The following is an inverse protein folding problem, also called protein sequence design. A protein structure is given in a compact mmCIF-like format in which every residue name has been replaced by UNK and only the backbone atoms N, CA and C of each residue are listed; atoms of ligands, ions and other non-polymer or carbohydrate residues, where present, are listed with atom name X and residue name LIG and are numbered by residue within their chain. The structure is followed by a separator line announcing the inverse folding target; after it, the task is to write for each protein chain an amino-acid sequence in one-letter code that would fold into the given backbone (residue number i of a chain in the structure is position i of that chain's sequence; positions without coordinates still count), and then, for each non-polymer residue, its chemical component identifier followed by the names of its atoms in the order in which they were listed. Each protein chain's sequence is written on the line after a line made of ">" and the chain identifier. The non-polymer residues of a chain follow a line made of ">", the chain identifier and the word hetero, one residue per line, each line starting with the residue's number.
data_IF_220663175051
#
_entry.id   IF_220663175051
#
_cell.length_a   1.000
_cell.length_b   1.000
_cell.length_c   1.000
_cell.angle_alpha   90.00
_cell.angle_beta   90.00
_cell.angle_gamma   90.00
#
_symmetry.space_group_name_H-M   'P 1'
#
loop_
_entity.id
_entity.type
_entity.pdbx_description
1 polymer ?
#
# COMPACT_ATOMS: atom_id res chain seq x y z
N UNK A 1 21.58 -53.71 -58.28
CA UNK A 1 20.73 -53.24 -56.41
C UNK A 1 22.65 -52.26 -55.59
N UNK A 2 23.53 -52.21 -56.40
CA UNK A 2 24.85 -51.43 -55.15
C UNK A 2 24.33 -50.06 -55.27
N UNK A 3 23.72 -49.69 -56.87
CA UNK A 3 24.13 -47.89 -57.12
C UNK A 3 22.28 -47.40 -56.46
N UNK A 4 21.42 -48.23 -56.45
CA UNK A 4 20.17 -47.58 -56.01
C UNK A 4 20.47 -47.37 -54.34
N UNK A 5 20.86 -47.91 -53.41
CA UNK A 5 21.09 -48.08 -51.83
C UNK A 5 22.36 -47.36 -51.61
N UNK A 6 23.55 -46.61 -51.83
CA UNK A 6 23.95 -45.70 -51.97
C UNK A 6 23.27 -44.32 -52.75
N UNK A 7 22.12 -44.36 -53.52
CA UNK A 7 21.05 -42.52 -53.45
C UNK A 7 20.36 -42.52 -52.49
N UNK A 8 19.65 -44.06 -51.46
CA UNK A 8 19.00 -43.25 -50.88
C UNK A 8 19.77 -43.32 -48.97
N UNK A 9 21.01 -43.63 -49.01
CA UNK A 9 22.12 -43.28 -47.75
C UNK A 9 22.16 -42.01 -48.00
N UNK A 10 22.86 -41.40 -49.05
CA UNK A 10 22.69 -40.15 -49.30
C UNK A 10 21.31 -39.02 -48.82
N UNK A 11 20.57 -39.18 -49.91
CA UNK A 11 19.62 -38.52 -49.05
C UNK A 11 18.93 -38.32 -47.52
N UNK A 12 19.16 -39.76 -46.91
CA UNK A 12 18.88 -39.64 -45.41
C UNK A 12 20.03 -38.93 -44.80
N UNK A 13 20.99 -38.91 -45.09
CA UNK A 13 22.42 -38.03 -44.68
C UNK A 13 22.20 -36.89 -44.50
N UNK A 14 21.01 -36.47 -46.23
CA UNK A 14 21.85 -35.00 -46.15
C UNK A 14 20.09 -34.60 -45.57
N UNK A 15 18.97 -34.90 -45.56
CA UNK A 15 17.73 -34.72 -44.66
C UNK A 15 18.21 -34.68 -43.18
N UNK A 16 18.91 -35.76 -42.70
CA UNK A 16 19.64 -35.89 -41.06
C UNK A 16 20.32 -34.33 -40.86
N UNK A 17 21.12 -33.97 -41.84
CA UNK A 17 22.20 -32.73 -41.78
C UNK A 17 21.37 -31.76 -41.75
N UNK A 18 20.16 -31.49 -42.86
CA UNK A 18 19.06 -30.32 -42.89
C UNK A 18 18.35 -30.06 -41.63
N UNK A 19 17.84 -31.64 -41.49
CA UNK A 19 17.06 -31.21 -39.78
C UNK A 19 18.07 -30.77 -38.36
N UNK A 20 19.33 -31.29 -38.37
CA UNK A 20 20.48 -30.95 -37.55
C UNK A 20 20.89 -29.06 -37.66
N UNK A 21 20.80 -28.19 -38.73
CA UNK A 21 20.64 -26.94 -38.98
C UNK A 21 19.51 -26.46 -38.46
N UNK A 22 18.18 -27.14 -38.49
CA UNK A 22 16.83 -26.60 -38.12
C UNK A 22 17.00 -26.86 -36.77
N UNK A 23 17.83 -26.87 -35.99
CA UNK A 23 17.92 -27.69 -34.35
C UNK A 23 18.72 -26.54 -33.87
N UNK A 24 19.72 -26.11 -34.63
CA UNK A 24 20.96 -24.97 -34.28
C UNK A 24 20.08 -23.44 -34.37
N UNK A 25 18.69 -23.50 -34.52
CA UNK A 25 18.13 -21.88 -34.69
C UNK A 25 18.10 -21.60 -33.11
N UNK A 26 19.01 -20.43 -33.22
CA UNK A 26 19.49 -19.18 -32.31
C UNK A 26 18.31 -19.15 -30.73
N UNK A 27 18.80 -19.57 -29.94
CA UNK A 27 18.60 -18.63 -28.85
C UNK A 27 19.10 -17.53 -28.89
N UNK A 28 19.10 -17.09 -29.84
CA UNK A 28 19.43 -15.31 -29.78
C UNK A 28 18.42 -14.75 -28.30
N UNK A 29 18.68 -14.07 -27.38
CA UNK A 29 17.93 -13.72 -26.47
C UNK A 29 18.11 -12.76 -27.07
N UNK A 30 16.87 -12.11 -27.86
CA UNK A 30 16.85 -10.79 -28.46
C UNK A 30 16.61 -9.62 -27.41
N UNK A 31 17.70 -9.10 -27.40
CA UNK A 31 18.37 -7.79 -26.13
C UNK A 31 17.30 -6.84 -26.52
N UNK A 32 16.39 -5.80 -26.23
CA UNK A 32 15.73 -4.92 -26.92
C UNK A 32 16.96 -3.55 -26.16
N UNK A 33 17.77 -3.14 -27.50
CA UNK A 33 18.54 -2.22 -27.49
C UNK A 33 18.45 -0.94 -26.43
N UNK A 34 16.99 -0.66 -26.19
CA UNK A 34 16.39 0.69 -25.59
C UNK A 34 16.57 0.28 -24.11
N UNK A 35 16.49 -1.19 -23.93
CA UNK A 35 16.33 -1.53 -22.16
C UNK A 35 17.82 -1.74 -21.80
N UNK A 36 17.67 -0.80 -20.74
CA UNK A 36 19.02 -0.83 -19.76
C UNK A 36 18.90 -2.56 -18.89
N UNK A 37 20.32 -2.87 -19.50
CA UNK A 37 20.73 -4.45 -19.07
C UNK A 37 20.81 -4.10 -17.33
N UNK A 38 19.93 -5.15 -16.98
CA UNK A 38 19.80 -5.43 -15.07
C UNK A 38 21.10 -5.05 -14.79
N UNK A 39 22.15 -5.92 -15.60
CA UNK A 39 23.25 -5.57 -14.36
C UNK A 39 24.08 -4.22 -14.74
N UNK A 40 23.80 -3.51 -15.57
CA UNK A 40 24.37 -2.11 -15.61
C UNK A 40 23.10 -1.19 -14.47
N UNK A 41 21.92 -1.46 -14.42
CA UNK A 41 21.15 -1.22 -14.17
C UNK A 41 21.36 -1.16 -12.07
N UNK A 42 21.40 -1.94 -12.10
CA UNK A 42 21.84 -2.75 -10.31
C UNK A 42 23.68 -2.16 -10.12
N UNK A 43 24.53 -2.48 -11.23
CA UNK A 43 25.78 -2.08 -10.96
C UNK A 43 26.18 -0.60 -10.70
N UNK A 44 25.40 0.53 -10.77
CA UNK A 44 25.92 1.91 -10.52
C UNK A 44 24.99 2.46 -9.68
N UNK A 45 25.50 3.57 -9.24
CA UNK A 45 24.66 4.58 -7.77
C UNK A 45 24.18 5.28 -8.81
N UNK A 46 23.65 5.59 -10.21
CA UNK A 46 22.53 6.21 -10.87
C UNK A 46 21.24 5.33 -10.86
N UNK A 47 21.71 3.69 -11.32
CA UNK A 47 20.53 3.28 -11.56
C UNK A 47 20.06 2.82 -10.54
N UNK A 48 20.80 2.44 -9.20
CA UNK A 48 20.40 2.09 -8.09
C UNK A 48 18.88 2.99 -7.97
N UNK A 49 19.16 4.27 -7.78
CA UNK A 49 18.59 5.47 -7.33
C UNK A 49 17.37 5.86 -8.52
N UNK A 50 17.36 5.62 -9.73
CA UNK A 50 16.38 5.27 -10.62
C UNK A 50 15.42 4.19 -10.27
N UNK A 51 16.09 2.78 -10.10
CA UNK A 51 14.93 1.63 -9.36
C UNK A 51 14.37 2.43 -8.17
N UNK A 52 14.98 2.56 -7.31
CA UNK A 52 14.60 2.85 -6.10
C UNK A 52 13.30 4.28 -6.39
N UNK A 53 13.78 5.34 -7.25
CA UNK A 53 12.54 5.77 -7.47
C UNK A 53 11.02 5.57 -8.28
N UNK A 54 11.43 4.05 -8.72
CA UNK A 54 10.78 3.47 -9.58
C UNK A 54 9.62 2.87 -8.72
N UNK A 55 10.10 2.36 -7.61
CA UNK A 55 9.27 1.66 -6.84
C UNK A 55 8.14 2.45 -5.72
N UNK A 56 8.43 4.05 -5.52
CA UNK A 56 7.51 4.86 -5.65
C UNK A 56 6.23 4.87 -6.71
N UNK A 57 6.99 5.04 -8.05
CA UNK A 57 6.63 5.14 -9.22
C UNK A 57 5.21 3.82 -9.31
N UNK A 58 5.62 2.39 -8.95
CA UNK A 58 4.86 1.66 -9.23
C UNK A 58 3.87 1.60 -7.92
N UNK A 59 4.42 2.26 -6.48
CA UNK A 59 3.32 2.35 -5.67
C UNK A 59 2.02 3.09 -6.20
N UNK A 60 2.15 4.47 -6.33
CA UNK A 60 1.18 5.45 -6.75
C UNK A 60 0.88 5.47 -8.51
N UNK A 61 1.13 4.78 -9.62
CA UNK A 61 1.06 4.98 -10.73
C UNK A 61 -0.22 4.06 -11.16
N UNK A 62 -1.28 5.14 -11.60
CA UNK A 62 -2.27 4.49 -12.33
C UNK A 62 -3.11 3.31 -11.49
N UNK A 63 -4.24 2.66 -11.90
CA UNK A 63 -5.08 1.81 -11.42
C UNK A 63 -4.59 0.42 -10.96
N UNK A 64 -3.42 0.23 -11.85
CA UNK A 64 -2.46 -1.03 -11.37
C UNK A 64 -1.33 -0.61 -9.97
N UNK A 65 -1.23 0.72 -9.76
CA UNK A 65 -0.56 0.77 -8.61
C UNK A 65 -0.95 0.37 -6.70
N UNK A 66 -0.36 -0.03 -6.07
CA UNK A 66 -0.91 -0.21 -5.03
C UNK A 66 -1.72 0.76 -4.07
N UNK A 67 -1.78 1.95 -4.26
CA UNK A 67 -1.97 3.06 -3.54
C UNK A 67 -3.64 2.80 -3.75
N UNK A 68 -4.25 2.88 -5.37
CA UNK A 68 -5.34 2.83 -5.99
C UNK A 68 -5.78 1.36 -5.25
N UNK A 69 -5.38 0.60 -5.56
CA UNK A 69 -5.83 -0.62 -5.73
C UNK A 69 -6.61 -0.74 -4.36
N UNK A 70 -5.31 -0.85 -3.05
CA UNK A 70 -5.68 -0.73 -2.25
C UNK A 70 -7.17 0.00 -1.18
N UNK A 71 -6.89 1.39 -1.95
CA UNK A 71 -7.90 2.57 -0.89
C UNK A 71 -9.30 1.96 -1.83
N UNK A 72 -9.32 1.41 -3.01
CA UNK A 72 -10.78 1.17 -3.77
C UNK A 72 -10.82 0.10 -3.12
N UNK A 73 -10.21 -1.35 -2.82
CA UNK A 73 -10.21 -2.55 -2.32
C UNK A 73 -11.14 -2.36 -1.20
N UNK A 74 -10.16 -1.49 -0.24
CA UNK A 74 -10.94 -1.10 0.92
C UNK A 74 -12.08 -0.60 1.04
N UNK A 75 -11.98 0.35 0.53
CA UNK A 75 -13.50 1.27 0.54
C UNK A 75 -14.78 1.06 -0.14
N UNK A 76 -14.39 -0.04 -0.53
CA UNK A 76 -15.80 -0.93 -1.29
C UNK A 76 -16.40 -1.83 0.10
N UNK A 77 -15.14 -2.54 0.21
CA UNK A 77 -15.84 -3.34 1.16
C UNK A 77 -16.21 -3.10 2.79
N UNK A 78 -15.89 -1.95 2.95
CA UNK A 78 -15.94 -1.26 4.12
C UNK A 78 -17.08 -0.24 3.66
N UNK A 79 -18.28 0.01 2.45
CA UNK A 79 -18.62 0.69 2.90
C UNK A 79 -18.34 2.52 3.02
N UNK A 80 -17.47 2.70 2.11
CA UNK A 80 -16.79 3.98 2.49
C UNK A 80 -17.14 4.41 1.03
N UNK A 81 -17.29 3.52 -0.46
CA UNK A 81 -17.72 4.04 -1.26
C UNK A 81 -18.83 3.45 -2.22
N UNK A 82 -19.24 4.19 -2.86
CA UNK A 82 -20.60 3.98 -3.78
C UNK A 82 -20.24 3.93 -5.34
N UNK A 83 -20.36 2.33 -5.95
CA UNK A 83 -19.82 2.73 -7.39
C UNK A 83 -20.99 3.35 -7.87
N UNK A 84 -20.67 4.34 -8.90
CA UNK A 84 -21.93 4.87 -9.93
C UNK A 84 -21.55 4.14 -11.37
N UNK A 85 -20.66 3.55 -12.08
CA UNK A 85 -20.81 3.08 -13.38
C UNK A 85 -20.51 1.12 -13.14
N UNK A 86 -21.55 0.68 -12.95
CA UNK A 86 -21.48 -0.75 -12.54
C UNK A 86 -20.90 -1.79 -13.90
N UNK A 87 -20.61 -1.25 -15.60
CA UNK A 87 -19.58 -1.69 -16.10
C UNK A 87 -18.21 -1.77 -15.29
N UNK A 88 -17.78 -1.38 -14.55
CA UNK A 88 -16.53 -0.95 -13.99
C UNK A 88 -16.68 -2.48 -13.15
N UNK A 89 -16.79 -3.65 -13.81
CA UNK A 89 -16.62 -4.76 -13.36
C UNK A 89 -15.98 -5.75 -11.59
N UNK A 90 -14.79 -5.06 -11.99
CA UNK A 90 -13.32 -5.45 -10.86
C UNK A 90 -14.25 -4.48 -9.34
N UNK A 91 -14.79 -3.13 -9.50
CA UNK A 91 -15.49 -2.37 -8.53
C UNK A 91 -16.37 -2.95 -8.12
N UNK A 92 -17.41 -3.45 -9.50
CA UNK A 92 -18.35 -3.70 -8.93
C UNK A 92 -18.89 -5.37 -7.89
N UNK A 93 -17.51 -5.84 -7.93
CA UNK A 93 -17.50 -6.98 -7.36
C UNK A 93 -17.27 -6.96 -5.99
N UNK A 94 -16.17 -5.66 -6.13
CA UNK A 94 -15.83 -5.48 -4.70
C UNK A 94 -17.13 -4.69 -4.07
N UNK A 95 -17.80 -3.88 -4.68
CA UNK A 95 -18.97 -3.22 -4.04
C UNK A 95 -20.11 -4.58 -3.47
N UNK A 96 -20.33 -5.21 -4.48
CA UNK A 96 -21.31 -6.39 -3.87
C UNK A 96 -20.39 -7.48 -2.75
N UNK A 97 -19.26 -7.58 -2.87
CA UNK A 97 -18.61 -8.39 -1.66
C UNK A 97 -19.27 -10.00 -1.49
N UNK A 98 -18.73 -10.62 -0.70
CA UNK A 98 -19.29 -12.05 -0.39
C UNK A 98 -18.50 -12.74 -1.93
N UNK A 99 -19.21 -13.99 -2.14
CA UNK A 99 -18.94 -14.21 -3.11
C UNK A 99 -18.28 -14.07 -4.66
N UNK A 100 -19.27 -12.48 -4.63
CA UNK A 100 -18.54 -11.87 -6.44
C UNK A 100 -17.40 -11.53 -6.09
N UNK A 101 -16.60 -11.65 -4.78
CA UNK A 101 -15.01 -11.24 -4.92
C UNK A 101 -14.40 -12.69 -4.77
N UNK A 102 -13.71 -12.60 -6.35
CA UNK A 102 -12.82 -14.30 -6.60
C UNK A 102 -11.99 -13.83 -7.00
N UNK A 103 -11.12 -14.88 -7.36
CA UNK A 103 -9.61 -14.62 -7.77
C UNK A 103 -8.84 -13.71 -9.14
N UNK A 104 -10.61 -13.55 -9.86
CA UNK A 104 -10.61 -12.81 -11.18
C UNK A 104 -10.12 -11.55 -11.12
N UNK A 105 -11.17 -10.90 -9.39
CA UNK A 105 -10.85 -9.47 -9.68
C UNK A 105 -9.46 -8.66 -9.83
N UNK A 106 -9.31 -7.97 -10.90
CA UNK A 106 -8.56 -6.90 -11.41
C UNK A 106 -7.64 -6.23 -10.38
N UNK A 107 -8.63 -5.44 -9.51
CA UNK A 107 -8.13 -4.98 -8.50
C UNK A 107 -7.37 -5.15 -7.59
N UNK A 108 -7.59 -6.62 -7.08
CA UNK A 108 -6.82 -7.43 -6.03
C UNK A 108 -5.69 -8.07 -7.20
N UNK A 109 -5.85 -8.36 -8.38
CA UNK A 109 -4.79 -9.11 -8.93
C UNK A 109 -3.33 -7.79 -9.24
N UNK A 110 -4.16 -6.80 -9.21
CA UNK A 110 -3.09 -5.66 -9.40
C UNK A 110 -2.06 -5.59 -8.29
N UNK A 111 -3.14 -5.18 -7.40
CA UNK A 111 -2.52 -5.22 -5.64
C UNK A 111 -1.34 -6.27 -5.46
N UNK A 112 -2.14 -7.19 -5.88
CA UNK A 112 -1.13 -8.24 -5.22
C UNK A 112 0.35 -8.27 -6.38
N UNK A 113 0.26 -8.52 -7.57
CA UNK A 113 1.75 -7.87 -8.55
C UNK A 113 2.50 -6.78 -8.32
N UNK A 114 1.85 -6.21 -7.71
CA UNK A 114 2.56 -4.58 -7.66
C UNK A 114 3.34 -4.42 -6.54
N UNK A 115 2.62 -5.10 -5.58
CA UNK A 115 3.18 -5.06 -4.22
C UNK A 115 4.47 -6.33 -4.19
N UNK A 116 4.37 -7.64 -4.69
CA UNK A 116 5.43 -8.62 -4.87
C UNK A 116 6.34 -7.70 -5.79
N UNK A 117 6.32 -6.97 -7.09
CA UNK A 117 7.38 -6.56 -7.72
C UNK A 117 8.12 -5.36 -6.86
N UNK A 118 7.72 -4.50 -6.16
CA UNK A 118 7.79 -3.28 -5.18
C UNK A 118 8.83 -4.19 -4.31
N UNK A 119 8.50 -5.45 -3.94
CA UNK A 119 8.97 -6.19 -2.55
C UNK A 119 10.35 -7.01 -3.53
N UNK A 120 10.18 -7.45 -4.35
CA UNK A 120 11.57 -8.16 -5.24
C UNK A 120 12.67 -6.86 -5.73
N UNK A 121 11.68 -5.69 -6.27
CA UNK A 121 12.98 -4.71 -7.17
C UNK A 121 13.45 -3.87 -5.65
N UNK A 122 12.98 -3.53 -4.40
CA UNK A 122 13.51 -3.13 -3.33
C UNK A 122 14.44 -4.23 -2.80
N UNK A 123 14.31 -5.20 -2.82
CA UNK A 123 15.65 -6.32 -2.44
C UNK A 123 16.92 -6.51 -3.35
N UNK A 124 16.52 -6.04 -4.78
CA UNK A 124 17.23 -6.15 -5.95
C UNK A 124 18.28 -4.53 -5.41
N UNK A 125 17.54 -3.62 -5.05
CA UNK A 125 18.16 -1.95 -4.50
C UNK A 125 18.93 -2.48 -3.11
N UNK A 126 17.85 -2.73 -2.28
CA UNK A 126 19.13 -3.06 -1.10
C UNK A 126 20.02 -3.95 -0.67
N UNK A 127 20.05 -5.01 -2.07
CA UNK A 127 21.27 -5.92 -1.82
C UNK A 127 22.61 -5.10 -2.16
N UNK A 128 22.45 -4.81 -3.51
CA UNK A 128 23.27 -4.13 -4.17
C UNK A 128 23.92 -2.64 -4.25
N UNK A 129 22.92 -2.15 -2.98
CA UNK A 129 23.51 -0.59 -2.64
C UNK A 129 24.74 -0.77 -1.33
N UNK A 130 24.58 -2.03 -0.93
CA UNK A 130 25.49 -2.16 0.21
C UNK A 130 27.10 -2.39 -0.51
N UNK A 131 27.19 -2.78 -1.84
CA UNK A 131 28.15 -2.71 -2.63
C UNK A 131 28.77 -1.20 -3.13
N UNK A 132 28.04 -0.38 -2.71
CA UNK A 132 28.73 0.95 -2.99
C UNK A 132 29.55 1.66 -2.31
N UNK A 133 30.89 2.66 -3.19
CA UNK A 133 31.91 3.24 -1.72
C UNK A 133 30.95 3.95 -1.06
N UNK A 134 30.22 4.73 -1.41
CA UNK A 134 29.44 6.04 -0.72
C UNK A 134 28.58 5.82 0.46
N UNK A 135 28.51 4.91 1.87
CA UNK A 135 27.93 4.33 2.62
C UNK A 135 27.21 4.86 2.99
N UNK A 136 26.95 7.07 2.94
CA UNK A 136 25.92 7.79 2.99
C UNK A 136 24.89 7.56 2.13
N UNK A 137 25.38 7.89 0.96
CA UNK A 137 24.63 7.26 -0.57
C UNK A 137 23.83 5.79 -0.48
N UNK A 138 24.27 4.68 0.07
CA UNK A 138 23.90 3.35 0.61
C UNK A 138 23.14 3.39 1.32
N UNK A 139 23.12 4.14 2.24
CA UNK A 139 22.48 4.14 3.53
C UNK A 139 21.10 4.64 2.97
N UNK A 140 20.68 5.93 1.93
CA UNK A 140 19.43 6.71 1.41
C UNK A 140 18.91 5.43 0.92
N UNK A 141 19.77 4.83 -0.52
CA UNK A 141 18.88 3.86 -1.21
C UNK A 141 18.01 2.70 -0.23
N UNK A 142 18.92 1.91 0.99
CA UNK A 142 18.39 1.10 1.55
C UNK A 142 17.35 1.08 2.20
N UNK A 143 17.59 2.93 3.29
CA UNK A 143 16.24 2.86 4.00
C UNK A 143 14.96 3.84 2.83
N UNK A 144 15.43 4.26 1.87
CA UNK A 144 14.18 4.64 1.30
C UNK A 144 13.34 3.40 0.44
N UNK A 145 14.41 2.51 0.07
CA UNK A 145 13.66 1.32 -0.86
C UNK A 145 12.76 0.30 -0.06
N UNK A 146 13.39 0.69 1.70
CA UNK A 146 12.58 -0.10 2.63
C UNK A 146 11.21 0.12 3.11
N UNK A 147 10.98 1.88 3.00
CA UNK A 147 10.24 2.18 3.26
C UNK A 147 8.95 1.52 2.08
N UNK A 148 8.99 1.25 0.65
CA UNK A 148 8.11 0.54 -0.17
C UNK A 148 8.04 -0.47 0.28
N UNK A 149 9.03 -1.32 0.37
CA UNK A 149 8.92 -3.00 0.61
C UNK A 149 8.39 -3.21 1.97
N UNK A 150 8.24 -2.34 2.86
CA UNK A 150 7.64 -2.39 4.64
C UNK A 150 5.85 -2.03 3.49
N UNK A 151 5.93 -1.09 2.88
CA UNK A 151 4.46 -0.87 2.59
C UNK A 151 3.98 -1.60 1.67
N UNK A 152 4.48 -2.50 0.93
CA UNK A 152 3.89 -3.44 0.18
C UNK A 152 3.73 -4.91 0.80
N UNK A 153 4.35 -5.34 1.78
CA UNK A 153 4.47 -6.49 3.01
C UNK A 153 3.52 -5.81 3.61
N UNK A 154 3.12 -4.80 4.25
CA UNK A 154 2.42 -4.63 4.92
C UNK A 154 0.71 -4.37 4.33
N UNK A 155 0.72 -4.21 2.95
CA UNK A 155 -0.97 -3.83 2.46
C UNK A 155 -1.21 -5.15 2.22
N UNK A 156 -0.07 -6.09 1.85
CA UNK A 156 -0.64 -7.32 1.69
C UNK A 156 -1.00 -8.28 2.80
N UNK A 157 -0.29 -8.04 3.69
CA UNK A 157 -0.87 -8.63 5.29
C UNK A 157 -1.99 -8.00 5.55
N UNK A 158 -2.28 -6.55 5.49
CA UNK A 158 -3.69 -6.37 5.77
C UNK A 158 -4.50 -6.81 5.11
N UNK A 159 -4.71 -7.47 3.62
CA UNK A 159 -5.23 -8.02 3.11
C UNK A 159 -6.07 -9.35 2.43
N UNK A 160 -4.63 -9.75 2.90
CA UNK A 160 -4.55 -11.42 2.93
C UNK A 160 -4.56 -11.75 3.86
N UNK A 161 -5.14 -13.21 4.78
CA UNK A 161 -4.29 -13.86 5.46
C UNK A 161 -3.49 -14.41 5.68
N UNK A 162 -2.55 -15.14 4.99
CA UNK A 162 -1.08 -15.74 4.50
C UNK A 162 -0.60 -14.68 3.36
N UNK A 163 1.04 -14.22 3.40
CA UNK A 163 1.52 -13.61 2.66
C UNK A 163 2.78 -14.67 2.10
N UNK A 164 3.31 -14.53 0.95
CA UNK A 164 4.22 -14.62 0.21
C UNK A 164 5.58 -14.26 1.32
N UNK A 165 6.64 -15.44 1.74
CA UNK A 165 7.60 -14.98 2.52
C UNK A 165 9.21 -14.56 1.66
N UNK A 166 8.59 -14.51 0.41
CA UNK A 166 9.48 -14.00 -0.05
C UNK A 166 8.71 -13.33 -1.74
N UNK A 167 9.70 -13.43 -3.06
CA UNK A 167 9.98 -13.46 -4.08
C UNK A 167 10.27 -14.86 -4.75
N UNK A 168 9.24 -15.23 -5.83
CA UNK A 168 10.31 -16.26 -6.62
C UNK A 168 9.24 -17.47 -7.41
N UNK A 169 9.68 -18.45 -7.86
CA UNK A 169 8.38 -19.49 -7.44
C UNK A 169 8.50 -20.36 -6.73
N UNK A 170 7.33 -20.78 -6.23
CA UNK A 170 6.89 -21.94 -5.50
C UNK A 170 7.12 -21.09 -3.74
N UNK A 171 7.09 -20.29 -3.48
CA UNK A 171 7.16 -19.53 -2.48
C UNK A 171 6.41 -19.72 -1.17
N UNK A 172 7.13 -20.20 -0.03
CA UNK A 172 6.23 -20.46 1.08
C UNK A 172 5.17 -19.33 1.65
N UNK A 173 4.67 -19.59 2.24
CA UNK A 173 3.45 -18.46 3.12
C UNK A 173 3.71 -18.16 4.28
N UNK A 174 3.67 -17.24 4.63
CA UNK A 174 3.51 -16.83 5.87
C UNK A 174 2.36 -15.88 6.82
N UNK A 175 1.51 -16.23 7.91
CA UNK A 175 0.89 -15.35 8.56
C UNK A 175 0.92 -14.40 8.40
N UNK A 176 -0.05 -13.47 8.43
CA UNK A 176 -0.19 -11.68 8.17
C UNK A 176 0.22 -11.09 9.26
N UNK A 177 0.19 -11.45 10.53
CA UNK A 177 0.81 -11.20 11.48
C UNK A 177 2.94 -11.08 11.81
N UNK A 178 2.99 -12.23 10.97
CA UNK A 178 4.34 -12.75 10.88
C UNK A 178 4.87 -11.76 8.93
N UNK A 179 3.95 -11.21 8.55
CA UNK A 179 4.08 -9.80 7.70
C UNK A 179 4.23 -9.14 8.19
N UNK A 180 3.64 -8.79 9.22
CA UNK A 180 3.77 -7.11 10.08
C UNK A 180 5.08 -6.91 10.24
N UNK A 181 5.55 -8.08 11.31
CA UNK A 181 6.66 -8.46 11.64
C UNK A 181 7.34 -8.09 10.81
N UNK A 182 8.03 -8.78 9.20
CA UNK A 182 8.67 -8.79 8.60
C UNK A 182 8.48 -7.43 8.31
N UNK A 183 7.65 -6.64 7.71
CA UNK A 183 7.49 -5.23 7.47
C UNK A 183 8.33 -4.28 8.39
N UNK A 184 8.10 -4.79 9.88
CA UNK A 184 9.33 -4.06 10.85
C UNK A 184 10.13 -4.26 11.07
N UNK A 185 10.61 -5.59 10.95
CA UNK A 185 12.27 -6.09 10.52
C UNK A 185 12.95 -5.45 9.28
N UNK A 186 12.11 -5.41 8.69
CA UNK A 186 12.71 -4.20 7.12
C UNK A 186 13.41 -2.58 7.39
N UNK A 187 12.04 -2.52 8.25
CA UNK A 187 11.98 -0.65 8.77
C UNK A 187 13.46 -1.06 10.05
N UNK A 188 13.57 -1.97 10.87
CA UNK A 188 14.78 -1.47 11.34
C UNK A 188 16.04 -1.67 11.39
N UNK A 189 15.95 -2.46 10.17
CA UNK A 189 17.14 -2.66 9.42
C UNK A 189 17.76 -1.41 8.97
N UNK A 190 16.37 -0.81 8.15
CA UNK A 190 16.96 0.48 7.58
C UNK A 190 17.65 1.61 9.09
N UNK A 191 16.62 1.62 9.65
CA UNK A 191 17.43 2.74 10.71
C UNK A 191 19.04 2.18 11.69
N UNK A 192 18.84 0.81 11.37
CA UNK A 192 20.30 0.46 11.99
C UNK A 192 21.30 1.15 10.73
N UNK A 193 21.30 0.42 9.22
CA UNK A 193 21.80 1.17 8.44
C UNK A 193 22.39 2.73 8.39
N UNK A 194 21.13 3.72 8.66
CA UNK A 194 21.17 5.11 8.88
C UNK A 194 21.98 5.49 10.19
N UNK A 195 21.89 4.74 10.89
CA UNK A 195 22.39 5.05 12.73
C UNK A 195 23.90 4.65 12.00
N UNK A 196 24.09 3.70 11.60
CA UNK A 196 25.82 3.51 11.12
C UNK A 196 26.61 4.73 9.87
N UNK A 197 25.64 4.78 9.47
CA UNK A 197 25.94 5.42 8.08
C UNK A 197 24.68 6.64 8.12
N UNK A 198 24.98 7.87 8.11
CA UNK A 198 24.17 9.01 8.28
C UNK A 198 23.99 9.70 6.84
N UNK A 199 22.16 9.64 5.43
CA UNK A 199 22.25 9.84 4.59
C UNK A 199 22.84 10.90 4.59
N UNK A 200 23.63 10.87 3.16
CA UNK A 200 24.57 11.81 2.51
C UNK A 200 23.48 12.83 1.52
N UNK A 201 23.69 14.18 1.95
CA UNK A 201 23.28 15.10 1.21
C UNK A 201 22.82 14.94 -0.31
N UNK A 202 23.70 14.15 -1.03
CA UNK A 202 24.06 13.84 -2.29
C UNK A 202 22.74 12.82 -2.63
N UNK A 203 22.34 11.87 -2.01
CA UNK A 203 21.32 11.14 -1.91
C UNK A 203 19.60 11.92 -1.81
N UNK A 204 19.96 12.71 -1.11
CA UNK A 204 18.58 13.74 -0.52
C UNK A 204 18.13 14.23 -1.71
N UNK A 205 19.38 14.78 -2.42
CA UNK A 205 19.27 15.41 -3.77
C UNK A 205 18.55 15.38 -4.95
N UNK A 206 18.75 13.54 -4.87
CA UNK A 206 18.33 13.06 -6.06
C UNK A 206 16.98 11.65 -6.04
N UNK A 207 16.29 12.48 -5.02
CA UNK A 207 15.19 11.23 -4.76
C UNK A 207 14.48 12.54 -4.12
N UNK A 208 12.70 12.36 -4.49
CA UNK A 208 11.98 12.90 -3.94
C UNK A 208 11.97 13.51 -2.41
N UNK A 209 12.06 15.20 -2.68
CA UNK A 209 12.07 15.21 -0.93
C UNK A 209 11.05 15.51 -0.38
N UNK A 210 9.41 15.44 -0.83
CA UNK A 210 8.54 14.81 0.02
C UNK A 210 8.12 13.87 0.86
N UNK A 211 9.17 12.67 0.84
CA UNK A 211 9.24 11.47 1.37
C UNK A 211 10.16 11.90 3.08
N UNK A 212 9.79 12.21 3.67
CA UNK A 212 10.73 12.23 4.64
C UNK A 212 11.08 10.69 5.62
N UNK A 213 12.25 10.07 5.02
CA UNK A 213 12.92 9.24 5.37
C UNK A 213 12.20 8.56 6.59
N UNK A 214 13.05 9.34 7.71
CA UNK A 214 13.66 8.57 8.91
C UNK A 214 11.64 8.77 9.62
N UNK A 215 11.15 10.43 9.08
CA UNK A 215 9.90 10.04 9.83
C UNK A 215 8.89 9.07 9.45
N UNK A 216 9.10 8.52 8.51
CA UNK A 216 7.84 7.90 7.68
C UNK A 216 8.51 6.10 8.13
N UNK A 217 9.48 5.81 8.23
CA UNK A 217 10.00 4.69 8.68
C UNK A 217 9.44 4.96 10.52
N UNK A 218 9.60 5.75 11.10
CA UNK A 218 8.89 5.76 12.47
C UNK A 218 7.22 5.56 12.21
N UNK A 219 6.68 5.95 11.46
CA UNK A 219 5.32 6.11 11.27
C UNK A 219 4.47 4.47 11.29
N UNK A 220 4.90 4.15 10.29
CA UNK A 220 5.02 2.96 9.21
C UNK A 220 5.70 1.86 10.18
N UNK A 221 6.24 1.80 11.61
CA UNK A 221 6.61 0.81 12.53
C UNK A 221 5.67 0.80 13.49
N UNK A 222 5.30 2.30 13.51
CA UNK A 222 4.30 2.44 14.94
C UNK A 222 2.69 2.21 14.42
N UNK A 223 2.63 2.15 12.72
CA UNK A 223 1.26 1.44 12.29
C UNK A 223 1.25 0.01 12.19
N UNK A 224 2.66 -0.59 11.49
CA UNK A 224 1.98 -2.57 12.10
C UNK A 224 2.68 -2.99 13.03
N UNK A 225 3.49 -2.27 14.00
CA UNK A 225 3.17 -2.65 15.55
C UNK A 225 1.91 -2.62 16.08
N UNK A 226 1.10 -1.30 16.15
CA UNK A 226 -0.38 -1.76 16.31
C UNK A 226 -1.18 -2.46 15.33
N UNK A 227 -0.85 -3.20 14.48
CA UNK A 227 -1.72 -4.23 13.33
C UNK A 227 -1.60 -5.53 13.99
N UNK A 228 0.20 -5.31 14.26
CA UNK A 228 0.28 -7.14 15.49
C UNK A 228 0.10 -7.20 17.09
N UNK A 229 -0.33 -6.01 17.09
CA UNK A 229 -0.25 -6.29 18.34
C UNK A 229 0.50 -5.77 19.13
N UNK A 230 1.70 -5.20 18.87
CA UNK A 230 2.64 -5.00 19.74
C UNK A 230 2.47 -3.51 19.94
N UNK A 231 1.71 -3.19 21.16
CA UNK A 231 1.66 -1.80 21.80
C UNK A 231 2.90 -1.06 21.86
N UNK A 232 3.45 -1.64 22.85
CA UNK A 232 5.03 -1.39 23.33
C UNK A 232 5.71 -0.56 22.37
N UNK A 233 5.59 -1.29 21.47
CA UNK A 233 6.49 -1.09 20.10
C UNK A 233 5.42 0.01 19.18
N UNK A 234 4.52 0.05 19.02
CA UNK A 234 3.87 1.19 18.49
C UNK A 234 3.81 2.54 18.92
N UNK A 235 3.69 2.66 20.83
CA UNK A 235 3.68 3.77 21.20
C UNK A 235 5.66 4.06 21.55
N UNK A 236 6.55 3.14 21.32
CA UNK A 236 7.40 4.24 20.89
C UNK A 236 7.20 4.71 19.61
N UNK A 237 7.55 4.10 19.03
CA UNK A 237 7.34 4.53 17.66
C UNK A 237 7.07 5.74 17.19
N UNK A 238 5.75 5.84 17.56
CA UNK A 238 4.25 7.00 17.39
C UNK A 238 5.09 7.90 18.03
N UNK A 239 5.59 7.80 19.26
CA UNK A 239 6.84 9.09 20.03
C UNK A 239 7.60 10.16 19.47
N UNK A 240 8.20 8.73 18.59
CA UNK A 240 9.42 9.37 17.49
C UNK A 240 8.94 9.71 16.22
N UNK A 241 8.06 9.83 16.19
CA UNK A 241 7.60 10.74 14.67
C UNK A 241 7.61 12.53 14.98
N UNK A 242 7.96 13.10 14.36
CA UNK A 242 7.97 14.52 14.25
C UNK A 242 6.84 14.83 13.48
N UNK A 243 5.62 15.51 13.88
CA UNK A 243 4.34 15.82 13.40
C UNK A 243 4.32 17.35 13.18
N UNK A 244 5.40 17.86 12.79
CA UNK A 244 5.65 18.80 12.18
C UNK A 244 6.33 19.19 10.64
N UNK A 245 6.53 18.04 10.37
CA UNK A 245 7.25 17.20 8.83
C UNK A 245 5.90 16.01 8.54
N UNK A 246 5.90 16.81 6.96
CA UNK A 246 4.88 16.10 6.20
C UNK A 246 5.76 14.72 5.92
N UNK A 247 5.18 13.79 5.01
CA UNK A 247 5.50 12.73 4.09
C UNK A 247 4.36 12.43 3.32
N UNK A 248 4.58 12.61 2.16
CA UNK A 248 3.39 12.24 1.45
C UNK A 248 3.77 12.27 -0.44
N UNK A 249 3.13 11.82 -1.57
CA UNK A 249 2.94 11.57 -2.69
C UNK A 249 3.01 12.70 -3.13
N UNK A 250 3.43 13.35 -3.96
CA UNK A 250 3.56 14.59 -4.91
C UNK A 250 2.95 14.04 -6.20
N UNK A 251 2.00 14.56 -6.92
CA UNK A 251 1.79 14.60 -8.29
C UNK A 251 1.70 15.81 -9.36
N UNK A 252 1.57 15.40 -10.48
CA UNK A 252 1.84 16.62 -11.24
C UNK A 252 0.41 16.48 -12.79
N UNK A 253 0.36 17.25 -13.49
CA UNK A 253 0.09 16.56 -14.69
C UNK A 253 0.78 15.92 -15.62
N UNK A 254 1.95 15.64 -15.52
CA UNK A 254 2.51 13.84 -16.28
C UNK A 254 2.43 12.86 -15.23
N UNK A 255 2.22 13.08 -14.04
CA UNK A 255 1.74 11.68 -13.25
C UNK A 255 0.60 12.30 -12.28
N UNK A 256 -0.21 12.06 -12.76
CA UNK A 256 -1.72 12.96 -11.93
C UNK A 256 -1.92 11.79 -10.84
N UNK A 257 -2.82 12.40 -10.14
CA UNK A 257 -3.63 11.75 -8.70
C UNK A 257 -4.59 11.01 -9.25
N UNK A 258 -4.08 9.50 -9.09
CA UNK A 258 -5.26 8.47 -9.83
C UNK A 258 -6.23 8.83 -9.46
N UNK A 259 -6.80 8.66 -7.82
CA UNK A 259 -8.19 8.97 -7.29
C UNK A 259 -8.82 10.35 -7.58
N UNK A 260 -8.12 11.56 -7.96
CA UNK A 260 -8.35 12.54 -8.90
C UNK A 260 -9.45 12.22 -10.24
N UNK A 261 -8.33 10.74 -10.94
CA UNK A 261 -8.86 11.13 -12.63
C UNK A 261 -9.74 10.19 -12.44
N UNK A 262 -10.01 9.16 -11.49
CA UNK A 262 -10.75 8.17 -11.28
C UNK A 262 -12.27 8.52 -11.06
N UNK A 263 -12.13 9.46 -10.09
CA UNK A 263 -13.29 9.85 -9.04
C UNK A 263 -13.93 10.55 -9.32
N UNK A 264 -13.01 11.58 -9.43
CA UNK A 264 -13.52 12.81 -10.14
C UNK A 264 -13.69 13.27 -11.39
N UNK A 265 -12.69 13.17 -12.35
CA UNK A 265 -12.64 12.98 -13.74
C UNK A 265 -13.37 11.94 -14.60
N UNK A 266 -13.66 10.36 -14.21
CA UNK A 266 -14.25 9.47 -14.98
C UNK A 266 -15.50 9.04 -13.83
N UNK A 267 -15.94 9.37 -12.89
CA UNK A 267 -16.86 9.78 -12.14
C UNK A 267 -17.40 7.73 -11.50
N UNK A 268 -16.55 7.49 -11.16
CA UNK A 268 -16.25 5.64 -11.79
C UNK A 268 -17.12 5.52 -10.24
N UNK A 269 -16.56 6.28 -9.23
CA UNK A 269 -17.90 6.24 -7.55
C UNK A 269 -17.00 7.21 -7.18
N UNK A 270 -17.82 7.25 -6.03
CA UNK A 270 -17.94 8.59 -4.95
C UNK A 270 -18.27 7.69 -3.48
N UNK A 271 -18.08 8.90 -2.66
CA UNK A 271 -18.44 8.87 -1.60
C UNK A 271 -19.82 8.26 -1.08
N UNK A 272 -20.21 6.92 -0.19
CA UNK A 272 -21.17 6.54 -0.09
C UNK A 272 -22.30 7.40 -0.02
N UNK A 273 -22.18 7.96 0.99
CA UNK A 273 -22.87 9.42 1.95
C UNK A 273 -22.50 9.90 2.38
N UNK A 274 -22.65 11.39 2.79
CA UNK A 274 -22.72 12.50 3.81
C UNK A 274 -21.76 11.83 5.25
N UNK A 275 -21.94 11.00 5.54
CA UNK A 275 -21.13 10.31 6.58
C UNK A 275 -20.50 9.62 6.76
N UNK A 276 -19.61 9.43 5.23
CA UNK A 276 -18.77 8.92 5.03
C UNK A 276 -18.41 6.89 5.07
N UNK A 277 -19.99 6.66 4.80
CA UNK A 277 -20.43 5.38 5.17
C UNK A 277 -20.70 4.56 6.03
N UNK A 278 -20.84 6.10 7.48
CA UNK A 278 -20.80 5.43 8.87
C UNK A 278 -21.96 5.60 9.13
N UNK A 279 -22.44 4.09 10.31
CA UNK A 279 -23.55 4.66 10.95
C UNK A 279 -23.57 4.03 12.00
N UNK A 280 -24.85 4.17 12.91
CA UNK A 280 -25.06 4.66 14.29
C UNK A 280 -24.17 5.51 15.01
N UNK A 281 -23.20 5.07 15.92
CA UNK A 281 -22.70 5.60 16.83
C UNK A 281 -21.67 6.42 16.50
N UNK A 282 -21.27 5.97 15.27
CA UNK A 282 -20.07 5.98 14.23
C UNK A 282 -20.28 7.60 13.90
N UNK A 283 -21.63 7.66 13.32
CA UNK A 283 -21.88 8.67 12.52
C UNK A 283 -20.82 9.89 12.96
N UNK A 284 -20.40 10.96 12.05
CA UNK A 284 -19.74 11.80 12.20
C UNK A 284 -20.57 13.01 13.02
N UNK A 285 -20.00 13.78 13.98
CA UNK A 285 -20.93 15.00 14.42
C UNK A 285 -21.21 15.98 13.04
N UNK A 286 -22.38 16.33 13.11
CA UNK A 286 -22.57 17.73 11.98
C UNK A 286 -21.73 18.97 11.81
N UNK A 287 -20.96 19.21 13.23
CA UNK A 287 -19.93 19.85 13.50
C UNK A 287 -18.36 19.67 12.73
N UNK A 288 -18.30 18.25 12.95
CA UNK A 288 -16.80 17.89 11.97
C UNK A 288 -16.65 18.69 10.85
N UNK A 289 -15.32 19.14 10.97
CA UNK A 289 -14.98 19.59 9.95
C UNK A 289 -14.15 19.08 9.17
N UNK A 290 -13.96 17.69 9.03
CA UNK A 290 -13.73 16.77 8.08
C UNK A 290 -14.22 16.31 6.62
N UNK A 291 -15.84 16.43 7.54
CA UNK A 291 -16.68 16.06 6.69
C UNK A 291 -16.81 16.95 5.45
N UNK A 292 -16.65 18.18 5.51
CA UNK A 292 -16.20 18.89 4.36
C UNK A 292 -14.89 18.80 3.42
N UNK A 293 -13.75 18.83 4.26
CA UNK A 293 -12.93 18.60 3.85
C UNK A 293 -12.36 17.06 2.96
N UNK A 294 -13.51 15.88 3.29
CA UNK A 294 -13.14 14.96 2.62
C UNK A 294 -14.42 14.90 1.32
N UNK A 295 -15.28 15.73 1.58
CA UNK A 295 -16.93 15.56 0.47
C UNK A 295 -17.07 17.08 0.33
N UNK A 296 -17.61 17.31 -0.73
CA UNK A 296 -18.47 18.52 -1.13
C UNK A 296 -19.41 18.22 -1.98
N UNK A 297 -20.54 19.09 -2.24
CA UNK A 297 -21.81 18.87 -3.11
C UNK A 297 -21.24 19.75 -4.61
N UNK A 298 -21.19 18.82 -5.53
CA UNK A 298 -20.64 19.73 -6.75
C UNK A 298 -21.76 19.22 -8.06
N UNK A 299 -21.55 20.19 -9.16
CA UNK A 299 -22.05 19.63 -11.04
C UNK A 299 -23.57 20.35 -10.52
N UNK A 300 -24.33 19.77 -11.81
CA UNK A 300 -25.69 20.26 -11.60
C UNK A 300 -26.43 19.66 -12.67
N UNK A 301 -27.49 18.30 -11.67
CA UNK A 301 -27.77 18.53 -10.44
C UNK A 301 -26.43 18.33 -9.48
N UNK A 302 -26.41 19.04 -8.44
CA UNK A 302 -25.78 19.12 -7.25
C UNK A 302 -25.57 17.29 -6.47
N UNK A 303 -24.44 16.63 -7.18
CA UNK A 303 -24.24 15.55 -5.92
C UNK A 303 -23.27 15.70 -5.38
N UNK A 304 -23.00 14.55 -4.34
CA UNK A 304 -21.56 14.24 -3.39
C UNK A 304 -20.44 13.34 -4.16
N UNK A 305 -19.62 14.23 -4.09
CA UNK A 305 -18.34 14.36 -4.09
C UNK A 305 -16.95 14.25 -3.76
N UNK A 306 -15.74 13.14 -3.89
CA UNK A 306 -15.06 13.35 -3.27
C UNK A 306 -13.87 14.28 -3.12
N UNK A 307 -13.36 14.98 -2.11
CA UNK A 307 -12.73 16.00 -2.33
C UNK A 307 -11.59 15.98 -1.39
N UNK A 308 -10.74 16.93 -0.81
CA UNK A 308 -9.69 17.03 0.01
C UNK A 308 -8.71 15.82 -0.95
N UNK A 309 -7.92 14.79 -0.44
CA UNK A 309 -6.91 13.91 -1.32
C UNK A 309 -7.11 13.33 -2.87
N UNK A 310 -8.26 13.91 -3.07
CA UNK A 310 -8.21 13.46 -4.41
C UNK A 310 -9.67 14.49 -4.73
N UNK A 311 -8.85 15.48 -4.43
CA UNK A 311 -9.96 17.29 -5.09
C UNK A 311 -9.02 17.86 -6.86
N UNK A 312 -7.87 17.44 -6.98
CA UNK A 312 -7.61 18.03 -7.96
C UNK A 312 -6.29 16.86 -8.89
N UNK A 313 -5.90 17.14 -10.22
CA UNK A 313 -4.66 16.21 -10.63
C UNK A 313 -3.49 16.43 -9.80
N UNK A 314 -3.09 17.42 -8.61
CA UNK A 314 -1.66 17.69 -8.18
C UNK A 314 -1.99 17.60 -6.63
N UNK A 315 -3.03 16.96 -6.08
CA UNK A 315 -3.64 17.03 -4.58
C UNK A 315 -2.96 15.89 -4.34
N UNK A 316 -1.78 16.14 -2.91
CA UNK A 316 -0.81 15.30 -2.75
C UNK A 316 -1.47 14.45 -1.78
N UNK A 317 -0.94 12.95 -1.84
CA UNK A 317 -1.77 11.84 -0.90
C UNK A 317 -0.69 11.73 0.04
N UNK A 318 -0.97 11.65 1.92
CA UNK A 318 -0.38 11.25 2.94
C UNK A 318 0.14 9.72 2.69
N UNK A 319 1.51 9.80 3.05
CA UNK A 319 1.93 8.22 3.48
C UNK A 319 1.38 7.80 4.80
N UNK A 320 1.18 9.16 5.82
CA UNK A 320 0.46 8.89 7.18
C UNK A 320 -0.04 10.49 7.13
N UNK A 321 -0.72 10.42 7.52
CA UNK A 321 -1.35 11.77 8.88
C UNK A 321 -0.80 11.89 9.89
N UNK A 322 -0.77 13.39 10.76
CA UNK A 322 -0.07 13.22 12.00
C UNK A 322 -1.47 12.92 13.09
N UNK A 323 -2.80 13.08 12.39
CA UNK A 323 -3.84 12.26 13.19
C UNK A 323 -4.08 10.94 13.48
N UNK A 324 -3.48 9.83 12.63
CA UNK A 324 -3.04 8.64 12.41
C UNK A 324 -2.25 8.58 13.59
N UNK A 325 -0.96 8.49 14.03
CA UNK A 325 -0.13 9.09 14.18
C UNK A 325 -0.38 9.12 16.46
N UNK A 326 -1.49 10.12 16.17
CA UNK A 326 -1.90 10.59 17.52
C UNK A 326 -2.61 9.42 17.76
N UNK A 327 -3.35 9.37 16.70
CA UNK A 327 -4.73 7.91 17.21
C UNK A 327 -4.41 6.09 18.01
N UNK A 328 -3.05 6.31 17.13
CA UNK A 328 -2.28 4.65 17.59
C UNK A 328 -2.00 5.56 18.81
N UNK A 329 -1.52 6.34 19.73
CA UNK A 329 -1.03 6.56 20.49
C UNK A 329 -2.40 6.27 21.67
N UNK A 330 -3.30 6.76 21.12
CA UNK A 330 -4.89 7.02 21.46
C UNK A 330 -4.99 5.40 21.95
N UNK A 331 -5.04 5.07 21.28
CA UNK A 331 -5.82 3.50 20.74
C UNK A 331 -4.66 2.50 22.09
N UNK A 332 -3.33 2.92 21.68
CA UNK A 332 -2.45 1.86 22.59
C UNK A 332 -2.55 2.11 23.96
N UNK A 333 -3.02 3.71 24.33
CA UNK A 333 -2.84 3.94 25.40
C UNK A 333 -4.34 3.38 25.82
N UNK A 334 -5.22 3.74 25.70
CA UNK A 334 -6.89 2.92 26.04
C UNK A 334 -6.59 1.52 26.10
N UNK A 335 -5.71 0.94 25.51
CA UNK A 335 -5.75 -0.65 25.58
C UNK A 335 -4.76 -1.19 27.02
N UNK A 336 -4.19 -0.16 27.12
CA UNK A 336 -3.07 -0.42 27.98
C UNK A 336 -3.92 0.16 29.79
N UNK A 337 -4.64 0.13 29.71
CA UNK A 337 -5.66 1.00 30.60
C UNK A 337 -5.45 2.45 31.12
N UNK A 338 -4.87 2.83 30.15
CA UNK A 338 -4.37 4.43 30.78
C UNK A 338 -5.28 5.29 30.21
N UNK A 339 -6.22 5.49 31.16
CA UNK A 339 -7.16 6.25 30.02
C UNK A 339 -7.54 7.82 30.10
N UNK A 340 -6.73 7.82 31.29
CA UNK A 340 -6.29 9.45 31.09
C UNK A 340 -5.32 10.03 29.73
N UNK A 341 -4.63 9.36 30.21
CA UNK A 341 -3.78 10.12 28.71
C UNK A 341 -4.30 9.53 27.61
N UNK A 342 -4.87 8.56 26.97
CA UNK A 342 -5.88 8.12 26.21
C UNK A 342 -7.06 9.24 25.52
N UNK A 343 -7.30 9.67 26.63
CA UNK A 343 -8.86 10.63 26.50
C UNK A 343 -7.91 11.85 26.08
N UNK A 344 -6.55 12.29 26.51
CA UNK A 344 -5.64 13.63 26.31
C UNK A 344 -5.57 13.65 25.02
N UNK A 345 -4.56 12.36 24.29
CA UNK A 345 -4.27 11.95 23.08
C UNK A 345 -5.68 11.94 22.11
N UNK A 346 -6.66 11.26 22.33
CA UNK A 346 -7.78 11.26 21.60
C UNK A 346 -8.77 12.85 21.07
N UNK A 347 -8.26 14.02 22.54
CA UNK A 347 -8.56 15.21 22.24
C UNK A 347 -7.62 16.03 21.37
N UNK A 348 -6.54 15.79 21.09
CA UNK A 348 -5.65 16.67 20.18
C UNK A 348 -6.11 15.78 18.75
N UNK A 349 -7.01 15.44 18.22
CA UNK A 349 -7.67 15.34 17.25
C UNK A 349 -8.84 15.55 16.88
N UNK A 350 -9.63 15.37 17.86
CA UNK A 350 -11.04 16.13 18.47
C UNK A 350 -11.39 17.30 18.32
N UNK A 351 -9.83 18.05 18.95
CA UNK A 351 -10.35 19.39 19.02
C UNK A 351 -9.13 19.96 17.91
N UNK A 352 -8.40 19.07 16.97
CA UNK A 352 -7.76 20.19 16.21
C UNK A 352 -8.50 20.91 15.48
N UNK A 353 -8.36 22.28 15.03
CA UNK A 353 -8.30 23.05 14.29
C UNK A 353 -7.60 23.01 12.83
N UNK A 354 -6.21 22.66 12.61
CA UNK A 354 -5.19 22.43 11.02
C UNK A 354 -4.53 21.64 11.76
N UNK A 355 -4.10 21.07 10.53
CA UNK A 355 -2.51 20.25 10.41
C UNK A 355 -2.10 20.44 8.95
N UNK A 356 -0.90 19.56 8.99
CA UNK A 356 0.04 19.70 7.52
C UNK A 356 -0.99 19.77 6.19
N UNK A 357 -1.96 19.01 6.27
CA UNK A 357 -2.48 18.59 5.34
C UNK A 357 -4.05 18.88 5.13
N UNK A 358 -4.59 19.76 6.40
CA UNK A 358 -5.82 20.89 6.51
C UNK A 358 -6.54 19.82 6.50
N UNK A 359 -6.66 18.66 7.74
CA UNK A 359 -7.12 18.00 8.25
C UNK A 359 -7.50 18.44 9.56
N UNK A 360 -9.07 18.68 10.38
CA UNK A 360 -9.29 19.64 11.28
C UNK A 360 -10.58 18.44 11.84
N UNK A 361 -10.86 18.28 12.80
CA UNK A 361 -12.23 17.95 13.35
C UNK A 361 -12.77 19.26 13.88
N UNK A 362 -11.92 20.49 14.53
CA UNK A 362 -12.44 21.55 15.08
C UNK A 362 -13.43 21.34 16.05
N UNK A 363 -13.68 20.48 16.73
CA UNK A 363 -15.25 19.98 17.57
C UNK A 363 -14.73 19.92 19.11
N UNK A 364 -15.81 20.51 20.20
CA UNK A 364 -15.62 20.43 21.41
C UNK A 364 -14.80 19.22 22.40
N UNK A 365 -13.78 19.64 23.28
CA UNK A 365 -12.89 18.29 23.65
C UNK A 365 -14.18 17.47 24.50
N UNK A 366 -13.96 16.01 23.78
CA UNK A 366 -14.63 15.22 24.95
C UNK A 366 -14.55 14.85 26.66
N UNK A 367 -15.20 14.94 27.37
CA UNK A 367 -15.30 15.82 28.60
C UNK A 367 -15.41 13.71 29.29
N UNK A 368 -14.29 12.78 29.88
CA UNK A 368 -14.63 12.30 30.80
C UNK A 368 -15.43 12.15 32.03
N UNK A 369 -15.37 10.82 32.70
CA UNK A 369 -14.67 9.92 32.59
C UNK A 369 -15.09 8.95 31.33
N UNK A 370 -14.10 7.85 31.05
CA UNK A 370 -15.03 7.04 30.02
C UNK A 370 -14.48 5.65 30.93
N UNK A 371 -14.79 4.89 30.24
CA UNK A 371 -14.44 3.43 30.49
C UNK A 371 -13.72 3.12 28.88
N UNK A 372 -12.81 1.89 29.31
CA UNK A 372 -12.16 1.67 28.50
C UNK A 372 -12.63 1.12 26.93
N UNK A 373 -13.63 0.54 26.67
CA UNK A 373 -14.63 0.29 25.88
C UNK A 373 -15.23 1.52 24.82
N UNK A 374 -15.46 2.34 26.01
CA UNK A 374 -16.47 3.97 24.91
C UNK A 374 -14.71 4.76 24.81
N UNK A 375 -13.86 4.63 25.36
CA UNK A 375 -13.21 5.71 24.62
C UNK A 375 -12.38 4.24 23.42
N UNK A 376 -12.50 3.22 23.56
CA UNK A 376 -12.02 2.26 22.31
C UNK A 376 -13.46 3.11 21.24
N UNK A 377 -14.26 3.19 21.54
CA UNK A 377 -15.02 3.37 20.29
C UNK A 377 -15.40 4.51 20.08
N UNK A 378 -15.19 5.45 20.78
CA UNK A 378 -14.59 7.14 20.09
C UNK A 378 -13.60 6.59 19.21
N UNK A 379 -12.14 6.01 19.63
CA UNK A 379 -11.40 6.32 18.93
C UNK A 379 -11.60 5.36 17.74
N UNK A 380 -12.26 4.71 17.62
CA UNK A 380 -12.54 3.68 15.87
C UNK A 380 -13.15 4.88 15.32
N UNK A 381 -13.97 5.39 15.81
CA UNK A 381 -15.08 6.58 15.28
C UNK A 381 -14.41 7.49 14.26
N UNK A 382 -13.19 8.28 15.54
CA UNK A 382 -12.49 9.15 14.98
C UNK A 382 -11.64 9.04 13.83
N UNK A 383 -10.99 7.44 14.04
CA UNK A 383 -10.01 6.69 13.14
C UNK A 383 -10.62 6.34 11.81
N UNK A 384 -11.93 6.28 11.85
CA UNK A 384 -12.55 6.25 10.34
C UNK A 384 -13.20 7.22 10.18
N UNK A 385 -13.28 8.16 10.46
CA UNK A 385 -13.14 9.76 9.84
C UNK A 385 -11.81 10.23 9.46
N UNK A 386 -11.08 10.04 10.56
CA UNK A 386 -9.79 11.23 9.99
C UNK A 386 -8.89 9.94 9.18
N UNK A 387 -9.18 8.82 8.92
CA UNK A 387 -8.42 7.98 7.65
C UNK A 387 -9.48 7.74 6.66
N UNK A 388 -10.28 8.28 6.36
CA UNK A 388 -11.27 8.23 5.20
C UNK A 388 -10.66 7.87 4.26
N UNK A 389 -10.93 7.09 3.15
CA UNK A 389 -10.44 6.95 2.28
C UNK A 389 -8.85 6.32 1.97
N UNK A 390 -8.26 6.25 3.11
CA UNK A 390 -6.73 5.91 3.25
C UNK A 390 -6.62 4.59 3.20
N UNK A 391 -7.42 3.00 3.22
CA UNK A 391 -7.63 1.84 2.24
C UNK A 391 -6.81 1.38 3.45
N UNK A 392 -6.81 2.02 5.32
CA UNK A 392 -6.79 1.22 6.14
C UNK A 392 -8.00 0.73 7.49
N UNK A 393 -9.23 1.07 6.52
CA UNK A 393 -10.54 0.99 7.68
C UNK A 393 -10.76 -0.48 8.01
N UNK A 394 -10.45 -1.59 6.71
CA UNK A 394 -10.48 -2.66 7.33
C UNK A 394 -9.66 -3.56 8.10
N UNK A 395 -8.68 -2.84 8.19
CA UNK A 395 -7.73 -3.51 9.86
C UNK A 395 -8.40 -2.68 11.02
N UNK A 396 -8.32 -1.87 10.99
CA UNK A 396 -9.37 -0.77 12.38
C UNK A 396 -10.78 -1.75 12.73
N UNK A 397 -11.58 -2.13 11.55
CA UNK A 397 -12.62 -2.81 11.57
C UNK A 397 -12.70 -4.12 12.70
N UNK A 398 -11.24 -4.86 12.11
CA UNK A 398 -10.74 -6.26 12.45
C UNK A 398 -10.65 -5.87 13.99
N UNK A 399 -9.56 -4.96 14.55
CA UNK A 399 -8.83 -5.00 15.49
C UNK A 399 -9.74 -4.29 16.39
N UNK A 400 -11.10 -3.75 16.12
CA UNK A 400 -11.76 -2.93 17.35
C UNK A 400 -13.59 -3.82 16.83
N UNK A 401 -12.93 -4.81 16.48
CA UNK A 401 -14.39 -6.39 16.82
C UNK A 401 -15.03 -5.75 16.01
N UNK A 402 -15.38 -5.23 14.98
CA UNK A 402 -16.44 -4.36 14.75
C UNK A 402 -17.16 -5.45 14.00
N UNK A 403 -18.57 -5.97 13.85
CA UNK A 403 -19.24 -7.08 13.45
C UNK A 403 -18.99 -7.25 12.10
N UNK A 404 -18.89 -8.24 11.58
CA UNK A 404 -18.74 -9.02 10.25
C UNK A 404 -19.14 -8.83 9.00
N UNK A 405 -20.54 -8.22 9.38
CA UNK A 405 -22.04 -7.98 8.61
C UNK A 405 -21.53 -6.46 8.16
N UNK A 406 -20.56 -5.97 8.80
CA UNK A 406 -20.54 -4.41 8.63
C UNK A 406 -19.93 -4.12 7.52
N UNK A 407 -18.80 -5.27 7.13
CA UNK A 407 -18.05 -5.39 5.75
C UNK A 407 -18.48 -6.53 4.68
N UNK A 408 -18.08 -6.22 4.03
CA UNK A 408 -18.88 -7.21 2.17
C UNK A 408 -17.28 -8.47 2.32
N UNK A 409 -16.38 -8.50 2.73
CA UNK A 409 -15.84 -9.09 2.64
C UNK A 409 -14.18 -9.17 4.08
N UNK A 410 -14.05 -9.60 4.65
CA UNK A 410 -13.11 -10.18 5.71
C UNK A 410 -11.70 -10.34 5.01
N UNK A 411 -11.47 -11.23 4.34
CA UNK A 411 -9.84 -11.20 3.44
C UNK A 411 -9.97 -11.72 2.43
N UNK A 412 -9.41 -11.30 1.51
CA UNK A 412 -9.48 -11.51 -0.59
C UNK A 412 -8.78 -12.69 -0.58
N UNK A 413 -9.57 -13.40 -1.77
CA UNK A 413 -9.30 -14.87 -2.63
C UNK A 413 -7.90 -13.76 -3.14
N UNK A 414 -7.06 -15.21 -3.25
CA UNK A 414 -5.86 -15.06 -3.69
C UNK A 414 -6.07 -14.95 -5.66
N UNK A 415 -5.63 -14.23 -6.32
CA UNK A 415 -5.44 -14.31 -7.65
C UNK A 415 -5.03 -15.43 -8.63
N UNK A 416 -5.72 -15.56 -9.62
CA UNK A 416 -5.73 -16.87 -10.19
C UNK A 416 -4.14 -17.12 -10.51
N UNK A 417 -3.95 -16.02 -11.25
CA UNK A 417 -2.17 -16.39 -11.17
C UNK A 417 -1.00 -16.51 -10.40
N UNK A 418 -1.70 -15.87 -9.78
CA UNK A 418 -0.83 -16.87 -8.22
C UNK A 418 -0.87 -18.25 -7.94
N UNK A 419 -2.19 -18.80 -8.14
CA UNK A 419 -2.82 -20.23 -7.71
C UNK A 419 -1.88 -21.13 -8.98
N UNK A 420 -1.66 -20.40 -10.24
CA UNK A 420 -1.13 -20.75 -11.25
C UNK A 420 0.78 -21.03 -11.39
N UNK A 421 0.56 -20.10 -10.61
CA UNK A 421 2.50 -19.94 -10.39
C UNK A 421 2.98 -20.44 -9.26
N UNK A 422 2.61 -20.35 -8.31
CA UNK A 422 2.68 -20.85 -6.78
C UNK A 422 1.92 -22.17 -5.95
N UNK A 423 2.40 -23.38 -6.16
CA UNK A 423 1.76 -24.87 -5.87
C UNK A 423 1.73 -24.39 -3.80
N UNK A 424 2.01 -23.52 -3.27
CA UNK A 424 1.59 -23.86 -2.28
C UNK A 424 0.92 -22.40 -1.65
N UNK A 425 0.03 -21.41 -2.78
CA UNK A 425 -1.08 -20.62 -2.66
C UNK A 425 -1.76 -21.69 -1.56
N UNK A 426 -2.61 -21.02 -0.67
CA UNK A 426 -3.33 -21.40 0.12
C UNK A 426 -4.78 -21.40 0.17
N UNK A 427 -5.75 -22.16 0.28
CA UNK A 427 -7.07 -21.49 0.07
C UNK A 427 -7.44 -20.15 0.05
N UNK A 428 -8.29 -19.90 -0.52
CA UNK A 428 -9.14 -18.90 -0.20
C UNK A 428 -10.31 -19.09 0.74
N UNK A 429 -10.02 -17.50 1.64
CA UNK A 429 -10.49 -17.70 2.97
C UNK A 429 -12.11 -17.48 2.75
N UNK A 430 -13.13 -17.98 3.79
CA UNK A 430 -14.37 -17.77 3.83
C UNK A 430 -14.68 -16.13 3.68
N UNK A 431 -15.81 -15.75 3.23
CA UNK A 431 -16.28 -14.33 3.37
C UNK A 431 -17.29 -14.56 4.63
#
# INVERSE_FOLDING_TARGET
>A
MKILRNHISAKIASFIFLLTLCLSSCTKEYQDPSRAKTDVALGSQQGLTAVAIGLQRVYTLSRTGVMFSSIAANGFVTNEFRLLNSGNIPELQLSTGGSAVDGTNTILFNLWASANKIVYDADQVISNANNLGDKGYAAGLIAYSSIFKALAIGNMAQYWEKIPDGTGKNVAYITRAAGFAKAIAVLDNALTVIAANPISASFLSNVPADVNIVNTIHALKARYALFSGNYTLALTEANAVDLTKASFFKFDTTSPNILFSIISSNNVFQPLNANLGLTGANVPDAADKRIPFYTLMAGNPATLRMNGFAAATASPFPIYLPGEIILIKAEVLARQPDLTNSLIELNKVVTKTSDLFGVAAALPPLVGPYTQQQLLDLIYKHRSIELYASGLKIEDMRRFNQPISDRKRNFFPYPFQERDNNTNTPADPTF
#
